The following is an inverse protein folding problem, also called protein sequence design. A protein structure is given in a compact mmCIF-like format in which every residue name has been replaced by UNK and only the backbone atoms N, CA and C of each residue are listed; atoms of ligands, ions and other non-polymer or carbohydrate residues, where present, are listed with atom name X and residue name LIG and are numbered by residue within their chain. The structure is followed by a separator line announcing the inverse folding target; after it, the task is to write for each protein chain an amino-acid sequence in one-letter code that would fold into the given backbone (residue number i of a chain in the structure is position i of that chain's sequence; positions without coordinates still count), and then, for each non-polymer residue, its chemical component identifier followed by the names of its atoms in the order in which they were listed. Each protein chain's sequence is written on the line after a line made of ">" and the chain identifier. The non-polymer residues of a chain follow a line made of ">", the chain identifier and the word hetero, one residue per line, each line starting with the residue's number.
data_IF_002678301387
#
_entry.id   IF_002678301387
#
_cell.length_a   1.000
_cell.length_b   1.000
_cell.length_c   1.000
_cell.angle_alpha   90.00
_cell.angle_beta   90.00
_cell.angle_gamma   90.00
#
_symmetry.space_group_name_H-M   'P 1'
#
loop_
_entity.id
_entity.type
_entity.pdbx_description
1 polymer ?
#
# COMPACT_ATOMS: atom_id res chain seq x y z
N UNK A 1 6.04 -23.79 -1.19
CA UNK A 1 6.07 -24.80 -0.16
C UNK A 1 5.76 -24.36 1.08
N UNK A 2 5.91 -25.31 2.50
CA UNK A 2 5.06 -25.00 3.99
C UNK A 2 6.42 -24.03 4.61
N UNK A 3 7.12 -24.18 3.86
CA UNK A 3 8.86 -22.94 4.57
C UNK A 3 8.40 -21.89 3.84
N UNK A 4 7.95 -20.95 2.99
CA UNK A 4 7.84 -20.18 2.05
C UNK A 4 7.65 -18.67 2.79
N UNK A 5 8.97 -17.74 2.54
CA UNK A 5 8.59 -16.86 3.47
C UNK A 5 7.91 -15.73 3.34
N UNK A 6 7.14 -15.93 2.34
CA UNK A 6 6.17 -14.66 1.77
C UNK A 6 5.05 -15.71 0.79
N UNK A 7 4.12 -15.56 1.75
CA UNK A 7 2.67 -16.66 1.25
C UNK A 7 1.56 -15.44 1.02
N UNK A 8 0.22 -15.93 0.84
CA UNK A 8 -0.94 -15.36 0.46
C UNK A 8 -1.30 -14.59 -0.80
N UNK A 9 -1.66 -13.20 -0.37
CA UNK A 9 -2.01 -12.19 -1.69
C UNK A 9 -0.42 -11.67 -2.00
N UNK A 10 0.21 -11.22 -1.06
CA UNK A 10 1.41 -10.60 -1.18
C UNK A 10 2.98 -11.35 -2.07
N UNK A 11 2.74 -13.07 -1.35
CA UNK A 11 3.86 -13.59 -1.61
C UNK A 11 3.35 -13.69 -3.82
N UNK A 12 1.87 -13.92 -3.81
CA UNK A 12 1.50 -14.34 -5.02
C UNK A 12 1.50 -12.90 -6.14
N UNK A 13 1.47 -12.24 -5.63
CA UNK A 13 1.54 -10.52 -6.07
C UNK A 13 3.19 -10.27 -6.72
N UNK A 14 3.79 -10.96 -5.75
CA UNK A 14 5.40 -10.93 -5.74
C UNK A 14 6.19 -11.66 -7.39
N UNK A 15 4.94 -13.15 -7.15
CA UNK A 15 5.29 -13.48 -8.27
C UNK A 15 4.18 -12.96 -9.70
N UNK A 16 3.60 -12.56 -9.52
CA UNK A 16 2.74 -12.16 -10.72
C UNK A 16 3.96 -10.74 -11.41
N UNK A 17 4.23 -10.08 -10.75
CA UNK A 17 5.44 -9.19 -10.89
C UNK A 17 6.44 -9.52 -11.68
N UNK A 18 7.04 -11.20 -11.60
CA UNK A 18 8.00 -11.77 -12.10
C UNK A 18 7.73 -12.41 -13.67
N UNK A 19 6.08 -12.80 -13.61
CA UNK A 19 5.65 -13.10 -14.82
C UNK A 19 4.79 -11.78 -15.73
N UNK A 20 4.41 -11.05 -15.46
CA UNK A 20 4.35 -9.51 -15.99
C UNK A 20 4.92 -8.37 -15.02
N UNK A 21 6.34 -8.06 -16.04
CA UNK A 21 7.39 -7.24 -15.43
C UNK A 21 5.88 -5.51 -15.58
N UNK A 22 5.70 -5.68 -16.54
CA UNK A 22 4.90 -4.43 -16.77
C UNK A 22 3.80 -3.73 -16.13
N UNK A 23 3.18 -4.84 -15.60
CA UNK A 23 1.95 -4.77 -14.87
C UNK A 23 2.73 -4.10 -13.29
N UNK A 24 1.10 -2.92 -13.49
CA UNK A 24 2.01 -1.64 -12.18
C UNK A 24 1.32 -1.98 -11.08
N UNK A 25 1.41 -2.55 -9.94
CA UNK A 25 0.32 -2.97 -8.24
C UNK A 25 0.36 -1.84 -8.09
N UNK A 26 -0.72 -1.44 -7.08
CA UNK A 26 -0.52 0.16 -6.19
C UNK A 26 -1.77 -0.57 -4.68
N UNK A 27 -0.98 -0.38 -3.48
CA UNK A 27 -1.83 -0.50 -2.35
C UNK A 27 -2.63 0.32 -2.30
N UNK A 28 -4.44 -0.04 -2.14
CA UNK A 28 -4.92 0.97 -2.08
C UNK A 28 -5.25 1.47 -0.62
N UNK A 29 -4.92 2.64 -0.12
CA UNK A 29 -5.53 2.84 1.41
C UNK A 29 -6.49 3.89 1.38
N UNK A 30 -7.99 3.70 2.19
CA UNK A 30 -8.66 3.84 2.19
C UNK A 30 -10.03 2.71 2.18
N UNK A 31 -10.69 3.27 0.84
CA UNK A 31 -11.84 3.00 0.44
C UNK A 31 -13.54 3.35 1.90
N UNK A 32 -14.20 3.04 1.52
CA UNK A 32 -15.94 3.09 2.12
C UNK A 32 -15.43 2.84 3.65
N UNK A 33 -15.23 2.23 4.52
CA UNK A 33 -14.60 1.69 5.78
C UNK A 33 -13.65 2.00 6.41
N UNK A 34 -12.19 3.12 5.41
CA UNK A 34 -11.42 3.13 6.03
C UNK A 34 -10.85 4.41 5.95
N UNK A 35 -11.82 5.47 5.88
CA UNK A 35 -11.35 6.61 5.13
C UNK A 35 -11.30 7.94 6.30
N UNK A 36 -12.23 7.31 7.60
CA UNK A 36 -12.07 8.12 8.60
C UNK A 36 -10.97 8.65 9.09
N UNK A 37 -9.38 8.29 8.77
CA UNK A 37 -8.49 8.62 9.14
C UNK A 37 -7.89 9.63 8.57
N UNK A 38 -8.33 10.28 6.88
CA UNK A 38 -8.17 11.05 6.53
C UNK A 38 -8.31 12.51 7.01
N UNK A 39 -9.83 12.91 7.22
CA UNK A 39 -10.76 13.67 8.13
C UNK A 39 -9.40 14.45 9.43
N UNK A 40 -8.29 13.85 9.67
CA UNK A 40 -7.52 14.00 10.97
C UNK A 40 -6.34 14.51 10.42
N UNK A 41 -5.88 14.27 9.02
CA UNK A 41 -4.55 14.81 8.46
C UNK A 41 -5.10 16.06 7.34
N UNK A 42 -5.93 17.01 8.46
CA UNK A 42 -5.54 18.38 8.36
C UNK A 42 -4.26 18.93 9.36
N UNK A 43 -4.37 18.33 10.20
CA UNK A 43 -3.00 17.97 11.14
C UNK A 43 -1.27 17.66 10.44
N UNK A 44 -0.95 18.39 9.98
CA UNK A 44 0.43 18.24 9.55
C UNK A 44 1.17 17.26 10.04
N UNK A 45 1.19 17.44 11.42
CA UNK A 45 2.15 16.23 12.60
C UNK A 45 1.52 14.57 11.73
N UNK A 46 -0.21 14.64 11.91
CA UNK A 46 -0.55 13.80 11.35
C UNK A 46 -0.47 13.01 10.29
N UNK A 47 -0.40 13.85 9.17
CA UNK A 47 0.06 13.71 7.91
C UNK A 47 1.12 13.16 7.71
N UNK A 48 2.31 14.47 8.02
CA UNK A 48 4.00 14.03 8.00
C UNK A 48 4.29 12.60 8.05
N UNK A 49 3.43 11.57 9.15
CA UNK A 49 3.64 10.43 10.28
C UNK A 49 3.18 9.84 9.24
N UNK A 50 1.95 9.70 8.68
CA UNK A 50 0.86 8.90 7.28
C UNK A 50 1.87 8.61 5.68
N UNK A 51 2.58 9.46 5.55
CA UNK A 51 3.80 10.06 4.43
C UNK A 51 4.89 9.53 4.64
N UNK A 52 5.28 9.43 6.04
CA UNK A 52 6.87 8.38 6.16
C UNK A 52 6.19 7.13 6.31
N UNK A 53 5.34 6.62 6.84
CA UNK A 53 5.04 5.46 7.01
C UNK A 53 4.15 4.19 5.44
N UNK A 54 4.10 5.37 4.67
CA UNK A 54 3.86 4.91 3.00
C UNK A 54 4.80 4.83 2.80
N UNK A 55 6.18 5.70 3.07
CA UNK A 55 7.27 5.62 2.02
C UNK A 55 8.22 4.48 2.84
N UNK A 56 8.06 4.25 4.16
CA UNK A 56 8.21 2.71 4.77
C UNK A 56 8.10 1.65 4.18
N UNK A 57 6.89 1.46 3.89
CA UNK A 57 5.99 0.29 3.28
C UNK A 57 6.12 0.26 2.15
N UNK A 58 6.62 1.19 1.42
CA UNK A 58 7.18 0.87 -0.13
C UNK A 58 8.32 0.03 -0.20
N UNK A 59 9.31 0.77 0.82
CA UNK A 59 10.58 0.56 0.87
C UNK A 59 10.47 -1.42 1.71
N UNK A 60 9.73 -1.48 2.12
CA UNK A 60 9.51 -2.73 2.37
C UNK A 60 8.68 -4.04 1.36
N UNK A 61 8.22 -3.48 0.80
CA UNK A 61 7.50 -4.45 -0.21
C UNK A 61 7.45 -3.99 -1.49
N UNK A 62 8.78 -4.10 -1.94
CA UNK A 62 9.49 -3.89 -2.93
C UNK A 62 8.27 -4.09 -4.44
N UNK A 63 7.46 -4.68 -4.28
CA UNK A 63 6.53 -5.51 -5.26
C UNK A 63 5.35 -4.60 -5.54
N UNK A 64 5.05 -3.49 -4.91
CA UNK A 64 4.11 -2.41 -5.12
C UNK A 64 4.77 -1.14 -5.84
N UNK A 65 4.12 -0.70 -6.56
CA UNK A 65 4.96 0.44 -8.18
C UNK A 65 4.73 2.15 -7.62
N UNK A 66 3.74 2.45 -6.38
CA UNK A 66 3.16 3.12 -6.17
C UNK A 66 2.56 3.29 -4.95
N UNK A 67 1.19 4.57 -4.48
CA UNK A 67 0.22 4.23 -3.73
C UNK A 67 -0.86 4.98 -4.77
N UNK A 68 -1.95 4.49 -4.06
CA UNK A 68 -3.71 5.13 -4.46
C UNK A 68 -4.08 5.40 -3.49
N UNK A 69 -4.66 6.43 -3.20
CA UNK A 69 -5.46 7.25 -2.16
C UNK A 69 -6.85 7.19 -2.61
N UNK A 70 -7.85 6.60 -1.91
CA UNK A 70 -9.09 6.20 -1.80
C UNK A 70 -10.11 7.29 -0.57
N UNK A 71 -9.62 8.25 -0.69
CA UNK A 71 -10.21 9.04 0.00
C UNK A 71 -11.55 9.30 0.19
N UNK A 72 -13.08 8.52 0.91
CA UNK A 72 -14.60 8.60 0.72
C UNK A 72 -15.05 9.37 1.36
N UNK A 73 -15.55 10.57 1.51
CA UNK A 73 -14.72 11.56 0.77
C UNK A 73 -14.27 12.77 1.40
N UNK A 74 -13.48 14.25 0.77
CA UNK A 74 -13.05 15.17 1.67
C UNK A 74 -14.58 16.19 1.71
#
# INVERSE_FOLDING_TARGET
>A
AWDDPYKGNFGQLMALKQAHPDLKILPSIGGWTLSDPFFFMGDKVKRDRFVGSVKEFLQTWKFFDGVDIDWEFP
#
